data_IF_835125079668
#
_entry.id   IF_835125079668
#
_cell.length_a   1.000
_cell.length_b   1.000
_cell.length_c   1.000
_cell.angle_alpha   90.00
_cell.angle_beta   90.00
_cell.angle_gamma   90.00
#
_symmetry.space_group_name_H-M   'P 1'
#
loop_
_entity.id
_entity.type
_entity.pdbx_description
1 polymer ?
#
# COMPACT_ATOMS: atom_id res chain seq x y z
N UNK A 1 -53.65 5.95 -73.30
CA UNK A 1 -52.62 6.37 -73.34
C UNK A 1 -51.93 7.49 -72.11
N UNK A 2 -52.28 7.28 -71.02
CA UNK A 2 -51.80 8.21 -70.18
C UNK A 2 -50.82 8.11 -69.01
N UNK A 3 -50.26 9.10 -69.06
CA UNK A 3 -48.56 8.98 -68.42
C UNK A 3 -49.25 9.03 -67.12
N UNK A 4 -48.71 8.00 -66.14
CA UNK A 4 -49.07 8.86 -64.91
C UNK A 4 -47.37 9.07 -64.29
N UNK A 5 -47.36 10.02 -63.65
CA UNK A 5 -45.91 10.89 -63.47
C UNK A 5 -45.45 9.65 -62.42
N UNK A 6 -43.77 9.51 -62.59
CA UNK A 6 -42.84 8.68 -61.91
C UNK A 6 -42.25 9.48 -61.51
N UNK A 7 -42.45 10.37 -59.90
CA UNK A 7 -41.90 11.14 -59.42
C UNK A 7 -41.75 11.07 -58.09
N UNK A 8 -42.26 10.33 -57.26
CA UNK A 8 -42.27 10.13 -55.64
C UNK A 8 -41.29 8.61 -55.81
N UNK A 9 -40.51 8.08 -55.71
CA UNK A 9 -39.89 6.77 -54.82
C UNK A 9 -38.57 7.62 -54.24
N UNK A 10 -37.89 8.44 -54.23
CA UNK A 10 -36.77 9.05 -54.08
C UNK A 10 -36.82 9.61 -52.68
N UNK A 11 -37.28 10.16 -51.83
CA UNK A 11 -37.46 10.93 -50.95
C UNK A 11 -37.51 10.06 -49.87
N UNK A 12 -38.83 8.69 -49.93
CA UNK A 12 -38.80 8.24 -49.16
C UNK A 12 -37.45 6.74 -48.64
N UNK A 13 -36.81 7.13 -49.92
CA UNK A 13 -35.69 6.24 -49.72
C UNK A 13 -34.82 6.38 -48.93
N UNK A 14 -34.51 7.87 -48.86
CA UNK A 14 -33.37 9.14 -48.51
C UNK A 14 -33.57 9.20 -46.49
N UNK A 15 -34.76 9.21 -46.93
CA UNK A 15 -35.13 9.24 -45.26
C UNK A 15 -35.21 7.79 -44.09
N UNK A 16 -35.42 6.84 -45.34
CA UNK A 16 -34.88 5.47 -44.39
C UNK A 16 -33.85 5.00 -44.72
N UNK A 17 -32.62 5.71 -45.27
CA UNK A 17 -31.07 5.34 -45.24
C UNK A 17 -30.89 6.75 -43.68
N UNK A 18 -31.20 8.01 -44.34
CA UNK A 18 -30.62 8.48 -42.95
C UNK A 18 -31.08 8.13 -41.35
N UNK A 19 -32.55 7.41 -41.50
CA UNK A 19 -32.71 6.80 -40.16
C UNK A 19 -31.79 5.47 -39.84
N UNK A 20 -31.66 4.95 -40.94
CA UNK A 20 -30.81 3.63 -40.56
C UNK A 20 -29.32 4.08 -40.17
N UNK A 21 -28.69 4.99 -40.59
CA UNK A 21 -27.39 5.73 -40.64
C UNK A 21 -27.66 5.95 -38.67
N UNK A 22 -28.22 6.91 -38.41
CA UNK A 22 -28.99 7.64 -37.06
C UNK A 22 -29.09 6.04 -35.86
N UNK A 23 -29.53 5.42 -36.42
CA UNK A 23 -30.08 4.00 -35.39
C UNK A 23 -28.33 3.61 -35.44
N UNK A 24 -27.80 3.31 -36.63
CA UNK A 24 -26.43 2.74 -36.02
C UNK A 24 -25.57 3.64 -35.30
N UNK A 25 -25.39 4.67 -35.14
CA UNK A 25 -24.79 5.86 -35.08
C UNK A 25 -25.25 5.35 -33.22
N UNK A 26 -26.47 5.76 -32.98
CA UNK A 26 -26.87 5.16 -31.26
C UNK A 26 -26.59 4.23 -30.89
N UNK A 27 -26.95 3.17 -31.67
CA UNK A 27 -26.11 1.64 -30.96
C UNK A 27 -24.58 2.01 -30.80
N UNK A 28 -23.86 2.69 -31.80
CA UNK A 28 -21.91 2.39 -31.58
C UNK A 28 -21.86 3.41 -30.22
N UNK A 29 -22.79 4.62 -30.01
CA UNK A 29 -22.78 5.41 -28.95
C UNK A 29 -22.80 4.85 -27.56
N UNK A 30 -23.77 4.21 -27.49
CA UNK A 30 -24.39 3.60 -26.18
C UNK A 30 -23.09 2.44 -25.46
N UNK A 31 -23.00 1.52 -26.54
CA UNK A 31 -21.76 0.30 -26.38
C UNK A 31 -20.59 0.89 -26.29
N UNK A 32 -20.59 1.50 -27.15
CA UNK A 32 -18.98 2.80 -26.94
C UNK A 32 -18.27 3.23 -25.37
N UNK A 33 -19.24 3.75 -25.20
CA UNK A 33 -18.74 3.94 -23.71
C UNK A 33 -19.03 3.02 -22.78
N UNK A 34 -19.14 1.71 -22.45
CA UNK A 34 -19.20 0.78 -21.82
C UNK A 34 -17.70 0.34 -22.20
N UNK A 35 -17.50 -0.17 -23.54
CA UNK A 35 -16.17 -0.82 -24.24
C UNK A 35 -15.22 -0.11 -23.54
N UNK A 36 -15.66 1.31 -23.45
CA UNK A 36 -14.00 2.26 -23.84
C UNK A 36 -13.77 2.10 -21.99
N UNK A 37 -14.47 1.98 -20.60
CA UNK A 37 -14.38 2.05 -19.40
C UNK A 37 -13.81 0.60 -19.37
N UNK A 38 -14.06 -0.67 -19.90
CA UNK A 38 -13.33 -2.18 -19.67
C UNK A 38 -12.04 -2.22 -20.30
N UNK A 39 -11.32 -1.09 -21.28
CA UNK A 39 -10.07 -0.90 -21.69
C UNK A 39 -8.76 -0.10 -20.76
N UNK A 40 -9.87 0.77 -19.98
CA UNK A 40 -9.49 1.43 -18.79
C UNK A 40 -8.91 -0.13 -17.85
N UNK A 41 -9.47 -0.53 -17.75
CA UNK A 41 -10.09 -2.39 -16.88
C UNK A 41 -8.31 -2.37 -16.75
N UNK A 42 -7.28 -2.08 -17.72
CA UNK A 42 -6.16 -3.01 -18.16
C UNK A 42 -5.30 -2.02 -16.94
N UNK A 43 -5.53 -0.52 -17.06
CA UNK A 43 -5.07 -0.03 -16.04
C UNK A 43 -5.39 -0.38 -14.45
N UNK A 44 -6.25 -0.40 -14.10
CA UNK A 44 -7.58 -0.86 -12.72
C UNK A 44 -6.75 -1.62 -11.83
N UNK A 45 -5.96 -2.81 -13.16
CA UNK A 45 -5.12 -4.27 -12.74
C UNK A 45 -3.76 -4.11 -12.53
N UNK A 46 -2.96 -2.83 -12.92
CA UNK A 46 -1.99 -2.33 -12.55
C UNK A 46 -2.22 -1.23 -11.23
N UNK A 47 -3.31 -0.62 -11.01
CA UNK A 47 -3.49 0.42 -10.02
C UNK A 47 -3.93 -0.57 -8.53
N UNK A 48 -4.73 -2.06 -8.66
CA UNK A 48 -5.37 -2.57 -7.74
C UNK A 48 -4.90 -4.10 -7.87
N UNK A 49 -3.44 -4.65 -7.42
CA UNK A 49 -3.01 -5.84 -8.07
C UNK A 49 -4.04 -7.18 -7.44
N UNK A 50 -4.77 -6.58 -6.27
CA UNK A 50 -5.59 -7.76 -4.95
C UNK A 50 -6.74 -8.13 -5.26
N UNK A 51 -7.35 -7.20 -5.82
CA UNK A 51 -9.13 -7.51 -6.39
C UNK A 51 -9.22 -7.23 -7.51
N UNK A 52 -9.65 -8.69 -8.26
CA UNK A 52 -9.93 -8.74 -9.60
C UNK A 52 -10.93 -7.80 -10.38
N UNK A 53 -10.33 -6.38 -10.78
CA UNK A 53 -11.20 -5.40 -10.53
C UNK A 53 -12.25 -5.58 -11.97
N UNK A 54 -12.06 -6.21 -12.97
CA UNK A 54 -12.68 -6.28 -13.92
C UNK A 54 -13.93 -7.31 -14.10
N UNK A 55 -13.40 -8.35 -12.53
CA UNK A 55 -15.02 -9.07 -11.92
C UNK A 55 -15.75 -8.33 -11.38
N UNK A 56 -15.73 -7.82 -10.70
CA UNK A 56 -16.28 -6.73 -10.00
C UNK A 56 -17.20 -5.61 -10.60
N UNK A 57 -16.33 -5.09 -11.66
CA UNK A 57 -17.24 -4.03 -12.20
C UNK A 57 -18.49 -4.96 -13.26
N UNK A 58 -18.03 -6.04 -13.70
CA UNK A 58 -19.29 -6.26 -14.48
C UNK A 58 -20.01 -7.18 -13.67
N UNK A 59 -19.86 -7.58 -12.52
CA UNK A 59 -20.91 -8.01 -11.41
C UNK A 59 -21.22 -7.06 -10.91
N UNK A 60 -20.93 -5.91 -10.58
CA UNK A 60 -21.60 -4.46 -10.39
C UNK A 60 -22.79 -4.11 -11.50
N UNK A 61 -22.26 -4.41 -13.18
CA UNK A 61 -23.38 -3.68 -14.31
C UNK A 61 -24.35 -4.85 -14.47
N UNK A 62 -24.30 -5.51 -14.16
CA UNK A 62 -25.47 -7.02 -14.77
C UNK A 62 -26.01 -6.81 -13.92
N UNK A 63 -26.38 -6.73 -12.40
CA UNK A 63 -27.41 -6.89 -11.45
C UNK A 63 -28.03 -5.52 -11.51
N UNK A 64 -27.43 -4.22 -11.85
CA UNK A 64 -28.48 -3.16 -11.98
C UNK A 64 -29.03 -2.95 -13.43
N UNK A 65 -28.10 -3.16 -14.35
CA UNK A 65 -28.85 -3.22 -15.95
C UNK A 65 -30.23 -4.04 -15.97
N UNK A 66 -29.97 -5.68 -15.11
CA UNK A 66 -31.24 -6.19 -15.23
C UNK A 66 -32.35 -5.86 -14.29
N UNK A 67 -31.75 -5.26 -12.66
CA UNK A 67 -33.13 -4.86 -12.14
C UNK A 67 -33.96 -3.45 -12.46
N UNK A 68 -32.93 -2.64 -13.24
CA UNK A 68 -33.45 -1.35 -14.02
C UNK A 68 -34.40 -1.76 -15.48
N UNK A 69 -34.19 -2.58 -16.06
CA UNK A 69 -34.92 -3.78 -17.24
C UNK A 69 -35.92 -4.25 -16.65
N UNK A 70 -36.17 -5.09 -15.73
CA UNK A 70 -36.99 -5.53 -15.26
C UNK A 70 -37.58 -4.81 -14.25
N UNK A 71 -37.58 -3.28 -13.79
CA UNK A 71 -38.52 -2.25 -13.25
C UNK A 71 -39.12 -1.59 -14.11
N UNK A 72 -38.38 -0.88 -15.26
CA UNK A 72 -38.89 -0.78 -16.40
C UNK A 72 -39.53 -1.57 -17.31
N UNK A 73 -39.72 -2.21 -17.53
CA UNK A 73 -40.76 -3.23 -18.16
C UNK A 73 -42.08 -3.33 -17.19
N UNK A 74 -41.70 -3.87 -15.87
CA UNK A 74 -43.04 -3.78 -15.01
C UNK A 74 -43.50 -2.55 -15.36
N UNK A 75 -43.06 -1.60 -15.39
CA UNK A 75 -44.07 -0.11 -15.39
C UNK A 75 -44.27 0.81 -16.36
N UNK A 76 -44.46 -0.25 -17.53
CA UNK A 76 -44.70 -0.44 -19.08
C UNK A 76 -45.33 0.95 -19.82
N UNK A 77 -46.59 0.79 -18.83
CA UNK A 77 -48.03 1.73 -19.40
C UNK A 77 -47.26 2.98 -19.01
N UNK A 78 -46.67 3.79 -17.87
CA UNK A 78 -46.50 5.36 -17.77
C UNK A 78 -45.10 5.91 -17.98
N UNK A 79 -44.30 5.19 -18.68
CA UNK A 79 -42.97 6.05 -18.90
C UNK A 79 -43.10 6.27 -20.37
N UNK A 80 -42.93 7.40 -20.86
CA UNK A 80 -43.07 7.90 -22.08
C UNK A 80 -41.44 7.29 -22.86
N UNK A 81 -41.28 6.67 -24.31
CA UNK A 81 -39.88 5.99 -24.39
C UNK A 81 -39.14 6.99 -24.54
N UNK A 82 -39.56 7.83 -25.46
CA UNK A 82 -38.81 9.07 -25.81
C UNK A 82 -37.51 9.69 -25.05
N UNK A 83 -38.10 10.16 -23.47
CA UNK A 83 -38.01 11.07 -22.59
C UNK A 83 -37.03 9.79 -22.06
N UNK A 84 -37.29 8.47 -21.87
CA UNK A 84 -36.62 6.83 -21.19
C UNK A 84 -34.74 7.04 -22.07
N UNK A 85 -35.29 7.37 -23.34
CA UNK A 85 -33.88 7.05 -24.44
C UNK A 85 -33.09 8.47 -23.84
N UNK A 86 -33.30 9.41 -23.38
CA UNK A 86 -32.88 10.89 -23.34
C UNK A 86 -32.10 10.85 -22.33
N UNK A 87 -33.00 10.43 -21.46
CA UNK A 87 -32.29 9.79 -19.87
C UNK A 87 -31.20 9.13 -19.96
N UNK A 88 -30.98 8.18 -20.39
CA UNK A 88 -29.94 7.28 -21.13
C UNK A 88 -28.69 7.98 -21.62
N UNK A 89 -29.36 8.39 -22.64
CA UNK A 89 -27.83 9.07 -23.32
C UNK A 89 -27.23 10.12 -22.71
N UNK A 90 -27.86 10.84 -21.82
CA UNK A 90 -27.22 11.70 -20.49
C UNK A 90 -26.83 11.28 -19.49
N UNK A 91 -27.45 10.29 -19.44
CA UNK A 91 -26.73 9.55 -18.02
C UNK A 91 -25.14 9.13 -18.93
N UNK A 92 -25.04 8.24 -19.72
CA UNK A 92 -24.05 8.19 -20.58
C UNK A 92 -22.94 9.28 -20.92
N UNK A 93 -23.69 10.43 -21.50
CA UNK A 93 -22.22 11.56 -21.48
C UNK A 93 -21.70 11.71 -19.59
N UNK A 94 -22.56 11.87 -18.70
CA UNK A 94 -22.41 12.50 -17.52
C UNK A 94 -21.77 11.78 -16.95
N UNK A 95 -21.68 10.28 -16.77
CA UNK A 95 -20.85 9.04 -16.51
C UNK A 95 -19.35 9.18 -17.13
N UNK A 96 -19.26 9.40 -18.24
CA UNK A 96 -18.19 9.18 -19.23
C UNK A 96 -17.50 10.90 -18.55
N UNK A 97 -18.18 12.27 -18.52
CA UNK A 97 -17.42 12.98 -18.07
C UNK A 97 -16.70 13.00 -16.40
N UNK A 98 -17.64 12.14 -15.54
CA UNK A 98 -17.40 11.85 -14.01
C UNK A 98 -16.14 10.90 -14.13
N UNK A 99 -16.05 9.96 -15.11
CA UNK A 99 -14.78 9.00 -15.47
C UNK A 99 -13.21 10.31 -15.67
N UNK A 100 -13.50 11.04 -16.15
CA UNK A 100 -12.50 11.68 -16.64
C UNK A 100 -11.87 12.84 -15.27
N UNK A 101 -13.12 13.48 -14.68
CA UNK A 101 -12.65 13.74 -13.68
C UNK A 101 -11.86 13.43 -12.09
N UNK A 102 -12.64 12.18 -12.56
CA UNK A 102 -12.76 11.59 -11.40
C UNK A 102 -10.62 10.48 -11.39
N UNK A 103 -10.20 10.46 -12.90
CA UNK A 103 -8.97 9.95 -13.32
C UNK A 103 -7.91 11.38 -12.95
N UNK A 104 -8.23 12.30 -13.49
CA UNK A 104 -7.56 13.84 -12.99
C UNK A 104 -7.55 14.04 -11.87
N UNK A 105 -8.77 13.94 -11.00
CA UNK A 105 -8.55 14.39 -9.51
C UNK A 105 -7.75 13.08 -8.82
N UNK A 106 -7.63 11.76 -9.08
CA UNK A 106 -6.66 10.73 -8.63
C UNK A 106 -5.00 11.08 -8.75
N UNK A 107 -5.22 11.71 -10.16
CA UNK A 107 -3.31 11.91 -10.37
C UNK A 107 -2.84 10.47 -10.47
N UNK A 108 -3.72 9.19 -10.94
CA UNK A 108 -3.25 8.04 -10.92
C UNK A 108 -2.99 7.59 -9.65
N UNK A 109 -3.25 8.01 -8.51
CA UNK A 109 -2.91 7.53 -7.16
C UNK A 109 -3.82 6.19 -7.31
N UNK A 110 -3.36 4.97 -6.84
CA UNK A 110 -4.10 3.98 -6.17
C UNK A 110 -4.46 3.84 -4.67
N UNK A 111 -6.19 3.71 -4.60
CA UNK A 111 -6.66 3.84 -3.37
C UNK A 111 -8.03 3.05 -3.19
N UNK A 112 -8.18 3.03 -2.24
CA UNK A 112 -9.69 2.85 -1.78
C UNK A 112 -11.05 3.78 -2.19
N UNK A 113 -10.69 5.21 -2.29
CA UNK A 113 -11.82 5.97 -2.75
C UNK A 113 -12.24 5.96 -3.95
N UNK A 114 -11.04 6.13 -5.05
CA UNK A 114 -11.00 6.29 -6.67
C UNK A 114 -11.90 4.49 -7.13
N UNK A 115 -11.18 3.34 -6.29
CA UNK A 115 -12.09 2.50 -6.75
C UNK A 115 -13.76 2.55 -6.23
N UNK A 116 -14.21 3.14 -5.07
CA UNK A 116 -15.44 2.97 -5.22
C UNK A 116 -15.97 4.03 -6.02
N UNK A 117 -15.36 5.21 -6.40
CA UNK A 117 -16.15 6.12 -7.48
C UNK A 117 -16.25 5.33 -9.02
N UNK A 118 -15.09 4.32 -9.06
CA UNK A 118 -15.60 3.87 -10.50
C UNK A 118 -16.38 2.79 -10.54
N UNK A 119 -16.65 1.96 -9.22
CA UNK A 119 -17.84 1.26 -8.93
C UNK A 119 -18.90 1.91 -9.07
N UNK A 120 -19.33 3.08 -8.73
CA UNK A 120 -20.43 3.78 -8.54
C UNK A 120 -20.76 4.38 -10.11
N UNK A 121 -20.02 5.08 -10.86
CA UNK A 121 -20.24 5.12 -12.80
C UNK A 121 -21.01 3.93 -12.99
N UNK A 122 -19.76 2.27 -12.78
CA UNK A 122 -20.60 1.15 -13.67
C UNK A 122 -21.57 0.97 -13.10
N UNK A 123 -22.16 1.66 -11.69
CA UNK A 123 -23.77 1.43 -11.25
C UNK A 123 -24.65 1.97 -12.24
N UNK A 124 -24.20 3.57 -12.40
CA UNK A 124 -24.85 4.45 -13.25
C UNK A 124 -24.46 4.10 -14.77
N UNK A 125 -23.44 3.44 -15.26
CA UNK A 125 -23.42 3.01 -17.01
C UNK A 125 -24.77 2.02 -17.07
N UNK A 126 -24.67 1.01 -15.91
CA UNK A 126 -25.79 -0.48 -16.36
C UNK A 126 -27.69 0.66 -16.00
N UNK A 127 -27.72 1.10 -15.65
CA UNK A 127 -28.93 2.01 -15.49
C UNK A 127 -29.19 2.15 -16.70
N UNK A 128 -28.08 3.22 -17.27
CA UNK A 128 -28.34 4.10 -18.70
C UNK A 128 -28.37 3.30 -19.84
N UNK A 129 -27.60 1.71 -19.77
CA UNK A 129 -27.67 0.64 -20.42
C UNK A 129 -29.19 0.57 -20.41
N UNK A 130 -29.93 -0.11 -19.45
CA UNK A 130 -31.08 -0.44 -19.64
C UNK A 130 -32.22 0.64 -20.18
N UNK A 131 -31.66 1.88 -19.80
CA UNK A 131 -32.95 2.96 -20.05
C UNK A 131 -33.02 3.12 -21.81
N UNK A 132 -31.20 2.53 -22.10
CA UNK A 132 -30.97 3.16 -24.00
C UNK A 132 -31.31 1.64 -24.80
N UNK A 133 -31.05 0.50 -24.17
CA UNK A 133 -31.36 -0.60 -24.67
C UNK A 133 -32.94 -1.16 -24.62
N UNK A 134 -33.43 -0.69 -23.89
CA UNK A 134 -35.02 -1.17 -23.28
C UNK A 134 -35.53 -0.44 -24.16
N UNK A 135 -35.57 1.04 -23.89
CA UNK A 135 -36.04 2.30 -24.85
C UNK A 135 -35.93 2.13 -26.38
N UNK A 136 -34.62 2.04 -26.85
CA UNK A 136 -34.20 2.51 -28.53
C UNK A 136 -35.57 0.05 -29.08
N UNK A 137 -34.85 -0.75 -28.45
CA UNK A 137 -35.37 -1.75 -28.94
C UNK A 137 -36.98 -1.78 -28.50
N UNK A 138 -37.53 -1.52 -28.06
CA UNK A 138 -38.82 -1.30 -28.38
C UNK A 138 -39.29 -0.21 -28.86
N UNK A 139 -38.83 0.88 -29.17
CA UNK A 139 -39.69 1.74 -30.29
C UNK A 139 -39.32 1.30 -31.48
N UNK A 140 -37.69 0.35 -31.69
CA UNK A 140 -36.96 0.06 -33.14
C UNK A 140 -38.33 -0.92 -33.43
N UNK A 141 -38.65 -1.86 -32.34
CA UNK A 141 -39.44 -3.20 -32.65
C UNK A 141 -40.93 -2.58 -33.55
N UNK A 142 -41.61 -1.86 -33.02
CA UNK A 142 -42.94 -1.29 -33.68
C UNK A 142 -42.73 -0.45 -35.18
N UNK A 143 -41.42 -0.26 -35.53
CA UNK A 143 -41.56 0.46 -36.69
C UNK A 143 -40.92 -0.56 -38.48
N UNK A 144 -39.56 -0.96 -38.40
CA UNK A 144 -39.19 -1.93 -38.80
C UNK A 144 -37.72 -2.62 -38.92
N UNK A 145 -37.91 -4.02 -39.13
CA UNK A 145 -36.58 -5.15 -38.89
C UNK A 145 -35.08 -4.21 -39.25
N UNK A 146 -35.15 -3.80 -40.44
CA UNK A 146 -33.91 -3.00 -40.99
C UNK A 146 -33.31 -1.84 -39.50
N UNK A 147 -34.39 -1.01 -38.67
CA UNK A 147 -33.85 -0.21 -37.89
C UNK A 147 -33.01 -0.77 -36.85
N UNK A 148 -33.71 -2.09 -36.19
CA UNK A 148 -33.37 -2.79 -35.35
C UNK A 148 -32.16 -3.39 -35.59
N UNK A 149 -32.09 -3.89 -36.64
CA UNK A 149 -30.77 -5.10 -36.86
C UNK A 149 -29.65 -4.10 -37.26
N UNK A 150 -29.74 -2.35 -37.72
CA UNK A 150 -28.45 -1.54 -37.84
C UNK A 150 -28.23 -1.06 -36.35
N UNK A 151 -29.09 -0.81 -35.51
CA UNK A 151 -29.08 -0.59 -33.73
C UNK A 151 -28.28 -2.00 -33.36
N UNK A 152 -28.25 -2.79 -33.26
CA UNK A 152 -27.72 -4.23 -33.16
C UNK A 152 -26.53 -4.23 -33.73
N UNK A 153 -25.96 -3.52 -35.20
CA UNK A 153 -25.33 -3.28 -35.69
C UNK A 153 -24.14 -2.72 -35.26
N UNK A 154 -25.02 -1.31 -35.28
CA UNK A 154 -24.04 -0.41 -34.25
C UNK A 154 -23.50 -1.15 -32.90
N UNK A 155 -23.86 -1.83 -31.88
CA UNK A 155 -23.44 -2.06 -30.86
C UNK A 155 -22.03 -2.98 -30.78
N UNK A 156 -22.35 -4.27 -32.56
CA UNK A 156 -21.44 -4.79 -32.55
C UNK A 156 -20.43 -4.40 -32.82
N UNK A 157 -20.37 -3.64 -33.59
CA UNK A 157 -19.38 -2.62 -34.51
C UNK A 157 -18.25 -1.66 -32.95
N UNK A 158 -18.78 -1.45 -32.22
CA UNK A 158 -18.20 -0.47 -30.89
C UNK A 158 -17.34 -1.77 -30.40
N UNK A 159 -17.46 -3.41 -30.40
CA UNK A 159 -16.92 -4.21 -29.72
C UNK A 159 -15.48 -4.45 -30.57
N UNK A 160 -15.58 -4.48 -32.12
CA UNK A 160 -14.63 -4.42 -33.31
C UNK A 160 -13.83 -3.23 -32.65
N UNK A 161 -14.69 -2.23 -32.74
CA UNK A 161 -13.45 -1.12 -32.85
C UNK A 161 -12.94 -0.51 -31.30
N UNK A 162 -13.43 -0.85 -30.74
CA UNK A 162 -12.89 -1.33 -28.93
C UNK A 162 -11.74 -1.72 -29.19
N UNK A 163 -11.78 -3.22 -29.77
CA UNK A 163 -10.48 -4.21 -29.50
C UNK A 163 -9.60 -3.49 -30.73
N UNK A 164 -9.75 -2.88 -31.64
CA UNK A 164 -8.61 -2.43 -32.78
C UNK A 164 -7.71 -1.38 -31.91
N UNK A 165 -9.36 -0.57 -31.26
CA UNK A 165 -8.12 0.70 -30.67
C UNK A 165 -7.51 0.23 -28.87
N UNK A 166 -7.63 -0.92 -28.79
CA UNK A 166 -6.95 -1.37 -27.79
C UNK A 166 -5.57 -2.36 -28.09
N UNK A 167 -5.33 -2.35 -29.29
CA UNK A 167 -4.36 -3.12 -29.62
C UNK A 167 -3.16 -2.40 -30.27
N UNK A 168 -3.75 -0.94 -31.13
CA UNK A 168 -3.09 0.26 -31.07
C UNK A 168 -2.43 0.63 -30.14
N UNK A 169 -3.04 1.05 -28.99
CA UNK A 169 -2.49 1.17 -27.72
C UNK A 169 -1.73 0.42 -27.08
N UNK A 170 -1.81 -0.72 -26.81
CA UNK A 170 -1.07 -1.84 -26.43
C UNK A 170 0.48 -1.28 -27.41
N UNK A 171 0.14 -1.51 -28.81
CA UNK A 171 1.57 -1.47 -29.74
C UNK A 171 2.04 -0.01 -29.61
N UNK A 172 1.55 0.65 -29.50
CA UNK A 172 2.16 2.00 -29.60
C UNK A 172 2.57 2.34 -28.08
N UNK A 173 2.17 1.83 -27.07
CA UNK A 173 3.42 1.93 -25.91
C UNK A 173 3.90 1.15 -25.26
N UNK A 174 3.87 0.02 -26.06
CA UNK A 174 5.19 -1.03 -25.54
C UNK A 174 6.56 -0.65 -26.31
N UNK A 175 6.17 -0.27 -27.47
CA UNK A 175 7.42 0.58 -27.78
C UNK A 175 7.94 2.10 -27.02
N UNK A 176 8.08 2.14 -26.04
CA UNK A 176 8.31 3.26 -25.07
C UNK A 176 9.25 2.73 -24.50
N UNK A 177 9.35 1.15 -23.75
CA UNK A 177 10.19 0.76 -22.36
C UNK A 177 11.71 0.29 -22.57
N UNK A 178 12.59 1.35 -23.61
CA UNK A 178 13.60 1.08 -23.52
C UNK A 178 14.58 1.69 -23.42
N UNK A 179 14.32 2.71 -22.02
CA UNK A 179 15.36 3.79 -21.78
C UNK A 179 15.66 3.93 -20.16
N UNK A 180 15.28 2.64 -19.16
CA UNK A 180 15.90 2.75 -18.22
C UNK A 180 16.35 1.31 -17.45
N UNK A 181 17.21 1.23 -18.09
CA UNK A 181 18.07 -0.04 -18.04
C UNK A 181 19.34 -0.37 -18.65
N UNK A 182 19.91 1.15 -19.23
CA UNK A 182 21.08 0.84 -19.79
C UNK A 182 21.95 1.57 -19.40
N UNK A 183 22.02 2.11 -17.78
CA UNK A 183 22.83 3.45 -16.96
C UNK A 183 23.70 2.99 -16.22
N UNK A 184 23.99 1.47 -16.12
CA UNK A 184 24.76 1.25 -15.03
C UNK A 184 25.46 0.06 -15.93
N UNK A 185 26.17 0.28 -16.92
CA UNK A 185 27.77 -0.53 -17.04
C UNK A 185 28.75 0.59 -17.52
N UNK A 186 29.44 1.47 -16.87
CA UNK A 186 30.83 1.87 -17.34
C UNK A 186 31.22 1.91 -15.59
N UNK A 187 32.21 1.17 -14.98
CA UNK A 187 33.08 1.12 -14.47
C UNK A 187 34.14 0.13 -13.76
N UNK A 188 34.65 -0.25 -13.83
CA UNK A 188 35.40 -1.46 -13.18
C UNK A 188 36.84 -0.89 -12.59
N UNK A 189 36.95 -0.88 -11.49
CA UNK A 189 38.24 -0.34 -11.11
C UNK A 189 38.39 -0.41 -9.86
N UNK A 190 38.84 -0.90 -8.65
CA UNK A 190 40.50 -1.51 -8.66
C UNK A 190 40.73 -2.40 -7.23
N UNK A 191 41.41 -2.85 -7.61
CA UNK A 191 41.95 -4.15 -6.62
C UNK A 191 42.30 -3.62 -4.53
N UNK A 192 41.94 -4.78 -4.08
CA UNK A 192 43.02 -5.12 -3.04
C UNK A 192 43.97 -4.22 -2.06
N UNK A 193 43.82 -4.67 -0.85
CA UNK A 193 44.68 -5.33 0.06
C UNK A 193 44.96 -4.56 1.42
N UNK A 194 44.94 -5.93 2.29
CA UNK A 194 45.70 -5.86 3.71
C UNK A 194 46.46 -5.22 3.75
N UNK A 195 46.77 -4.56 5.38
CA UNK A 195 47.90 -4.33 6.33
C UNK A 195 47.62 -4.32 7.32
N UNK A 196 48.42 -5.32 8.08
CA UNK A 196 48.48 -5.52 9.95
C UNK A 196 49.80 -4.76 10.00
N UNK A 197 50.11 -4.51 11.14
CA UNK A 197 51.10 -3.99 11.38
C UNK A 197 51.77 -4.56 13.37
N UNK A 198 52.59 -4.80 13.40
CA UNK A 198 53.13 -5.49 14.10
C UNK A 198 53.37 -4.78 15.82
N UNK A 199 53.61 -5.13 16.92
CA UNK A 199 54.30 -4.70 18.33
C UNK A 199 55.38 -4.44 18.29
N UNK A 200 55.70 -3.29 18.78
CA UNK A 200 57.23 -2.91 19.62
C UNK A 200 57.45 -2.61 20.50
N UNK A 201 58.26 -3.09 21.69
CA UNK A 201 58.53 -3.27 23.02
C UNK A 201 58.86 -2.22 24.38
N UNK A 202 58.46 -2.55 25.53
CA UNK A 202 59.24 -1.47 26.53
C UNK A 202 60.30 -0.93 26.71
N UNK A 203 60.78 0.14 27.49
CA UNK A 203 61.37 0.94 28.15
C UNK A 203 61.59 0.99 29.66
N UNK A 204 62.15 0.78 30.29
CA UNK A 204 62.42 0.96 31.60
C UNK A 204 62.26 2.14 32.55
N UNK A 205 61.39 2.24 33.68
CA UNK A 205 61.02 3.48 34.28
C UNK A 205 61.84 3.89 35.94
N UNK A 206 63.05 4.37 35.80
CA UNK A 206 63.54 5.07 36.66
C UNK A 206 62.62 6.07 37.03
N UNK A 207 62.04 6.19 38.33
CA UNK A 207 60.95 7.07 38.61
C UNK A 207 61.61 8.19 40.07
N UNK A 208 62.24 8.77 39.92
CA UNK A 208 62.60 10.05 40.48
C UNK A 208 61.59 10.92 40.81
N UNK A 209 60.80 10.75 42.13
CA UNK A 209 60.21 11.89 42.95
C UNK A 209 60.68 12.38 43.81
N UNK A 210 60.94 13.45 43.84
CA UNK A 210 60.91 14.63 44.82
C UNK A 210 61.94 14.21 45.93
N UNK A 211 63.36 13.86 46.30
CA UNK A 211 64.25 14.15 46.80
C UNK A 211 64.28 12.61 48.00
N UNK A 212 63.68 11.22 47.76
CA UNK A 212 63.81 9.90 48.23
C UNK A 212 64.67 9.37 47.09
N UNK A 213 65.68 8.92 47.45
CA UNK A 213 66.37 7.30 46.75
C UNK A 213 65.96 6.66 47.88
N UNK A 214 65.18 4.88 47.41
CA UNK A 214 64.86 4.63 47.59
C UNK A 214 65.77 3.05 48.09
N UNK A 215 66.59 3.44 49.05
CA UNK A 215 68.25 2.03 49.38
C UNK A 215 67.26 0.96 50.09
N UNK A 216 67.62 0.11 50.26
CA UNK A 216 67.38 -1.25 50.56
C UNK A 216 67.69 -1.30 52.13
N UNK A 217 68.42 0.07 52.86
CA UNK A 217 68.33 -0.03 54.07
C UNK A 217 66.63 1.20 54.59
N UNK A 218 66.51 1.41 54.01
CA UNK A 218 65.09 2.29 54.26
C UNK A 218 63.22 2.03 54.05
N UNK A 219 63.67 0.67 53.28
CA UNK A 219 62.59 -0.09 53.10
C UNK A 219 61.74 -0.74 54.05
N UNK A 220 60.66 -0.49 54.37
CA UNK A 220 59.44 -1.44 55.43
C UNK A 220 59.38 -2.35 54.59
N UNK A 221 59.27 -3.68 55.27
CA UNK A 221 58.88 -5.66 55.00
C UNK A 221 57.52 -5.58 55.12
N UNK A 222 56.82 -5.94 53.88
CA UNK A 222 55.36 -5.89 53.86
C UNK A 222 55.49 -6.87 53.78
N UNK A 223 54.07 -7.46 54.00
CA UNK A 223 53.34 -8.98 53.44
C UNK A 223 51.84 -8.66 52.20
N UNK A 224 52.03 -9.24 51.52
CA UNK A 224 51.12 -8.98 50.21
C UNK A 224 49.91 -9.56 50.95
N UNK A 225 48.54 -9.06 50.20
CA UNK A 225 47.18 -9.25 51.01
C UNK A 225 46.44 -10.11 49.56
N UNK A 226 47.27 -9.40 48.42
CA UNK A 226 46.67 -10.02 46.95
C UNK A 226 46.54 -11.20 46.97
N UNK A 227 45.28 -11.90 46.27
CA UNK A 227 45.31 -13.11 46.42
C UNK A 227 46.09 -14.08 45.44
N UNK A 228 47.10 -13.69 44.10
CA UNK A 228 48.00 -14.04 43.46
C UNK A 228 49.15 -14.12 44.35
N UNK A 229 49.58 -13.52 45.37
CA UNK A 229 51.01 -13.21 45.98
C UNK A 229 50.28 -13.26 47.55
N UNK A 230 49.08 -13.80 48.07
CA UNK A 230 49.30 -13.92 49.56
C UNK A 230 50.32 -15.02 50.12
N UNK A 231 50.28 -14.07 51.20
CA UNK A 231 52.02 -14.36 51.84
C UNK A 231 52.99 -13.99 51.36
N UNK A 232 53.03 -13.45 50.36
CA UNK A 232 54.70 -13.14 49.80
C UNK A 232 55.20 -11.69 50.26
N UNK A 233 56.30 -11.93 50.60
CA UNK A 233 57.03 -10.42 51.32
C UNK A 233 57.64 -9.39 50.18
N UNK A 234 57.38 -8.46 50.23
CA UNK A 234 58.36 -7.41 49.67
C UNK A 234 58.69 -6.17 50.70
N UNK A 235 59.63 -5.65 49.98
CA UNK A 235 60.06 -4.72 50.33
C UNK A 235 59.29 -3.61 50.09
N UNK A 236 58.64 -2.23 50.56
CA UNK A 236 58.04 -1.16 49.91
C UNK A 236 58.39 0.21 50.84
N UNK A 237 58.08 1.28 50.37
CA UNK A 237 58.31 2.59 50.92
C UNK A 237 58.17 2.77 51.77
N UNK A 238 58.59 3.44 53.33
CA UNK A 238 58.04 3.48 54.09
C UNK A 238 56.55 4.83 54.22
N UNK A 239 56.79 5.62 53.07
CA UNK A 239 55.97 6.52 52.94
C UNK A 239 54.67 6.10 51.73
N UNK A 240 54.72 5.28 51.74
CA UNK A 240 53.12 4.71 50.68
C UNK A 240 51.91 4.43 51.61
N UNK A 241 50.96 5.30 51.13
CA UNK A 241 49.98 4.77 51.44
C UNK A 241 48.65 4.84 50.04
N UNK A 242 47.45 3.83 50.20
CA UNK A 242 46.49 3.48 49.61
C UNK A 242 45.90 5.10 49.26
N UNK A 243 45.69 5.05 47.66
CA UNK A 243 44.91 6.17 47.21
C UNK A 243 45.17 7.45 46.69
N UNK A 244 46.50 7.43 46.58
CA UNK A 244 47.15 8.99 46.30
C UNK A 244 48.05 8.35 45.04
N UNK A 245 48.65 8.99 43.91
CA UNK A 245 49.81 9.02 42.98
C UNK A 245 50.79 9.37 43.98
N UNK A 246 51.00 10.68 44.64
CA UNK A 246 51.81 11.58 44.89
C UNK A 246 52.89 10.67 45.58
N UNK A 247 52.94 9.63 45.93
CA UNK A 247 54.45 8.51 46.66
C UNK A 247 54.76 8.03 46.06
N UNK A 248 56.02 7.49 46.70
CA UNK A 248 57.26 6.47 45.83
C UNK A 248 56.75 4.61 45.97
N UNK A 249 56.21 4.42 44.53
CA UNK A 249 55.86 3.46 44.32
C UNK A 249 57.14 2.23 44.45
N UNK A 250 58.50 2.24 44.81
CA UNK A 250 58.98 1.46 44.84
C UNK A 250 58.71 0.45 45.61
N UNK A 251 59.08 -0.99 45.16
CA UNK A 251 58.39 -2.50 45.49
C UNK A 251 60.14 -3.07 45.11
N UNK A 252 59.97 -4.14 45.98
CA UNK A 252 60.62 -5.37 45.45
C UNK A 252 61.02 -6.72 46.38
N UNK A 253 60.44 -7.86 45.64
CA UNK A 253 59.73 -8.94 45.83
C UNK A 253 61.00 -9.25 46.78
N UNK A 254 61.29 -10.00 47.92
CA UNK A 254 61.99 -11.02 48.80
C UNK A 254 61.66 -12.41 48.22
N UNK A 255 62.40 -12.76 46.88
CA UNK A 255 62.01 -14.04 46.40
C UNK A 255 62.67 -15.65 47.10
N UNK A 256 62.59 -15.34 48.61
CA UNK A 256 63.26 -16.17 49.66
C UNK A 256 61.67 -17.33 49.65
N UNK A 257 62.48 -18.54 49.88
CA UNK A 257 61.19 -19.40 50.08
C UNK A 257 60.03 -19.28 51.77
N UNK A 258 59.01 -19.52 51.32
CA UNK A 258 58.23 -19.18 52.85
C UNK A 258 58.30 -20.27 53.26
N UNK A 259 58.25 -20.01 54.97
CA UNK A 259 58.32 -21.23 55.67
C UNK A 259 57.75 -22.33 55.85
N UNK A 260 57.63 -23.04 56.10
CA UNK A 260 56.47 -24.80 55.68
C UNK A 260 54.78 -23.97 55.83
N UNK A 261 55.08 -23.87 57.22
CA UNK A 261 53.70 -23.44 57.89
C UNK A 261 53.04 -22.30 57.08
N UNK A 262 53.73 -21.40 56.50
CA UNK A 262 53.34 -20.47 55.55
C UNK A 262 52.76 -20.39 54.42
N UNK A 263 53.60 -21.45 53.50
CA UNK A 263 53.16 -22.04 52.55
C UNK A 263 51.75 -23.06 52.47
N UNK A 264 51.75 -24.20 53.22
CA UNK A 264 50.73 -24.89 53.19
C UNK A 264 49.25 -23.55 53.83
N UNK A 265 49.58 -22.66 54.67
CA UNK A 265 48.56 -21.91 54.38
C UNK A 265 48.22 -21.24 53.66
N UNK A 266 48.87 -20.54 53.10
CA UNK A 266 48.95 -19.27 52.14
C UNK A 266 48.13 -20.77 50.43
N UNK A 267 48.32 -21.37 50.33
CA UNK A 267 47.72 -21.72 49.41
C UNK A 267 46.19 -22.76 49.48
N UNK A 268 46.24 -22.96 50.71
CA UNK A 268 44.66 -23.27 51.28
C UNK A 268 43.73 -22.15 51.49
N UNK A 269 44.22 -20.54 52.18
CA UNK A 269 43.40 -19.55 51.77
C UNK A 269 43.02 -18.85 50.42
N UNK A 270 44.43 -19.05 49.42
CA UNK A 270 44.05 -18.77 48.07
C UNK A 270 43.01 -19.60 47.41
N UNK A 271 43.28 -20.82 47.49
CA UNK A 271 42.42 -21.71 47.17
C UNK A 271 40.52 -21.93 47.49
N UNK A 272 40.57 -21.10 48.52
CA UNK A 272 39.49 -20.64 49.70
C UNK A 272 38.55 -19.51 48.91
N UNK A 273 39.69 -18.85 48.60
CA UNK A 273 39.47 -16.84 48.23
C UNK A 273 39.19 -17.61 46.71
N UNK A 274 40.04 -18.13 45.50
CA UNK A 274 39.25 -18.38 44.56
C UNK A 274 38.14 -18.95 43.89
N UNK A 275 37.65 -19.71 44.95
CA UNK A 275 36.38 -20.04 44.86
C UNK A 275 35.24 -19.71 45.51
N UNK A 276 35.65 -18.93 46.41
CA UNK A 276 34.42 -18.15 46.79
C UNK A 276 34.27 -16.46 45.53
N UNK A 277 35.68 -16.10 45.29
CA UNK A 277 35.45 -15.30 43.61
C UNK A 277 34.83 -16.09 42.45
N UNK A 278 35.14 -17.44 42.47
CA UNK A 278 34.14 -18.47 41.43
C UNK A 278 32.86 -17.79 41.71
N UNK A 279 32.44 -18.77 42.69
CA UNK A 279 30.90 -18.27 43.59
C UNK A 279 30.45 -17.23 43.20
N UNK A 280 31.04 -15.97 43.70
CA UNK A 280 30.47 -14.64 43.72
C UNK A 280 30.22 -14.48 41.59
N UNK A 281 31.15 -14.59 40.92
CA UNK A 281 31.46 -14.74 39.65
C UNK A 281 30.20 -15.08 38.78
N UNK A 282 29.78 -16.46 39.60
CA UNK A 282 28.61 -17.21 39.19
C UNK A 282 27.37 -16.84 39.05
N UNK A 283 27.41 -16.18 40.64
CA UNK A 283 25.86 -15.38 41.04
C UNK A 283 25.52 -14.41 40.48
N UNK A 284 26.96 -13.40 40.09
CA UNK A 284 26.63 -12.48 39.49
C UNK A 284 26.34 -12.25 37.60
N UNK A 285 26.73 -13.25 37.26
CA UNK A 285 25.97 -14.14 35.78
C UNK A 285 25.09 -14.48 35.87
N UNK A 286 24.19 -15.17 36.71
CA UNK A 286 22.87 -15.41 37.19
C UNK A 286 21.99 -14.33 37.46
N UNK A 287 22.47 -13.33 38.24
CA UNK A 287 21.84 -12.35 38.02
C UNK A 287 21.56 -11.33 36.92
N UNK A 288 22.63 -11.09 36.22
CA UNK A 288 22.60 -11.13 34.74
C UNK A 288 21.59 -11.49 33.79
N UNK A 289 22.04 -12.97 33.32
CA UNK A 289 21.12 -13.36 32.97
C UNK A 289 19.51 -13.16 33.19
N UNK A 290 19.37 -13.48 34.72
CA UNK A 290 17.59 -13.10 35.47
C UNK A 290 17.36 -11.68 34.62
N UNK A 291 18.17 -10.51 34.70
CA UNK A 291 18.14 -8.97 34.40
C UNK A 291 17.83 -8.99 32.68
N UNK A 292 18.63 -9.57 31.82
CA UNK A 292 18.55 -9.71 30.28
C UNK A 292 17.07 -10.43 30.06
N UNK A 293 17.01 -11.52 31.11
CA UNK A 293 15.52 -12.44 30.34
C UNK A 293 13.79 -11.14 31.14
N UNK A 294 14.27 -10.60 32.06
CA UNK A 294 13.32 -9.36 32.68
C UNK A 294 13.30 -8.44 31.36
N UNK A 295 14.66 -8.42 30.81
CA UNK A 295 14.50 -7.33 29.85
C UNK A 295 14.17 -7.54 28.58
N UNK A 296 14.29 -8.59 28.27
CA UNK A 296 13.63 -9.35 27.41
C UNK A 296 12.58 -9.48 26.51
N UNK A 297 11.39 -10.15 28.54
CA UNK A 297 9.92 -9.99 28.25
C UNK A 297 9.11 -8.48 28.35
N UNK A 298 10.04 -7.37 28.72
CA UNK A 298 9.40 -6.25 28.80
C UNK A 298 9.65 -6.18 27.28
N UNK A 299 10.55 -6.30 26.33
CA UNK A 299 10.66 -5.46 25.49
C UNK A 299 9.51 -6.19 24.15
N UNK A 300 9.46 -7.53 24.91
CA UNK A 300 8.02 -8.50 23.96
C UNK A 300 6.85 -7.86 23.97
N UNK A 301 6.61 -7.61 25.34
CA UNK A 301 5.48 -6.83 26.09
C UNK A 301 5.51 -5.65 24.99
N UNK A 302 5.79 -4.54 25.36
CA UNK A 302 6.11 -3.25 24.22
C UNK A 302 5.84 -3.66 22.51
N UNK A 303 6.91 -4.68 22.63
CA UNK A 303 6.75 -5.06 20.80
C UNK A 303 4.68 -5.27 20.58
N UNK A 304 4.46 -6.02 21.48
CA UNK A 304 2.84 -6.91 21.54
C UNK A 304 2.19 -5.55 21.98
N UNK A 305 2.11 -4.59 22.95
CA UNK A 305 1.31 -3.66 22.88
C UNK A 305 1.67 -2.48 21.55
N UNK A 306 2.61 -2.39 20.94
CA UNK A 306 2.41 -1.67 19.94
C UNK A 306 1.79 -2.18 18.60
N UNK A 307 1.89 -3.69 18.38
CA UNK A 307 1.30 -3.96 17.49
C UNK A 307 -0.35 -4.42 17.45
N UNK A 308 -0.84 -4.35 18.79
CA UNK A 308 -1.73 -4.39 19.06
C UNK A 308 -2.71 -2.86 19.17
N UNK A 309 -1.98 -1.75 19.25
CA UNK A 309 -2.45 -0.44 19.09
C UNK A 309 -2.70 0.08 17.60
N UNK A 310 -1.34 -0.70 17.09
CA UNK A 310 -1.72 -0.86 15.34
C UNK A 310 -2.83 -1.22 14.61
N UNK A 311 -3.17 -1.99 15.20
CA UNK A 311 -4.46 -3.19 14.67
C UNK A 311 -5.64 -2.53 15.28
N UNK A 312 -5.82 -1.79 16.72
CA UNK A 312 -6.57 -0.73 17.03
C UNK A 312 -7.11 0.27 16.15
N UNK A 313 -5.84 0.92 15.94
CA UNK A 313 -6.13 1.82 14.83
C UNK A 313 -6.29 1.91 13.32
N UNK A 314 -5.50 0.54 12.95
CA UNK A 314 -6.37 0.10 11.46
C UNK A 314 -8.03 -0.57 11.21
N UNK A 315 -8.12 -0.83 12.82
CA UNK A 315 -9.68 -1.50 12.99
C UNK A 315 -10.69 -0.09 13.12
N UNK A 316 -10.52 1.41 13.67
CA UNK A 316 -10.45 2.50 13.54
C UNK A 316 -10.81 2.82 12.26
N UNK A 317 -10.02 3.06 11.27
CA UNK A 317 -9.55 3.72 10.17
C UNK A 317 -10.40 2.44 9.20
N UNK A 318 -10.91 0.92 9.42
CA UNK A 318 -11.39 0.36 8.49
C UNK A 318 -12.96 0.73 9.32
N UNK A 319 -13.39 0.69 10.46
CA UNK A 319 -14.73 1.25 10.56
C UNK A 319 -15.12 2.77 10.36
N UNK A 320 -14.44 3.48 10.05
CA UNK A 320 -14.41 4.78 9.80
C UNK A 320 -14.75 5.21 8.33
N UNK A 321 -13.30 3.75 7.25
CA UNK A 321 -13.97 3.57 5.87
C UNK A 321 -15.53 3.45 5.78
N UNK A 322 -15.74 1.63 6.23
CA UNK A 322 -17.38 1.36 6.11
C UNK A 322 -18.13 2.17 6.32
N UNK A 323 -18.08 3.04 7.64
CA UNK A 323 -19.51 4.49 8.02
C UNK A 323 -19.09 5.27 6.45
N UNK A 324 -18.37 5.74 6.07
CA UNK A 324 -17.95 6.88 4.27
C UNK A 324 -18.57 5.93 3.75
N UNK A 325 -18.40 4.36 3.18
CA UNK A 325 -19.02 3.87 2.13
C UNK A 325 -20.46 3.66 3.06
N UNK A 326 -21.34 3.49 3.53
CA UNK A 326 -22.98 3.16 4.24
C UNK A 326 -23.05 4.34 4.04
N UNK A 327 -22.91 5.68 3.91
CA UNK A 327 -22.95 6.79 4.05
C UNK A 327 -22.72 7.23 2.09
N UNK A 328 -21.98 6.87 1.63
CA UNK A 328 -22.09 7.13 -0.05
C UNK A 328 -22.84 5.86 -0.45
N UNK A 329 -22.88 5.03 0.08
CA UNK A 329 -24.21 3.90 -0.46
C UNK A 329 -25.69 4.64 -0.62
N UNK A 330 -25.84 5.06 1.09
CA UNK A 330 -27.28 5.76 1.11
C UNK A 330 -27.73 6.74 0.54
N UNK A 331 -26.08 7.64 -0.12
CA UNK A 331 -26.37 8.78 -0.98
C UNK A 331 -26.62 8.81 -2.36
N UNK A 332 -26.30 7.61 -2.83
CA UNK A 332 -26.14 6.99 -4.15
C UNK A 332 -27.86 6.74 -3.93
N UNK A 333 -28.51 5.65 -2.94
CA UNK A 333 -29.86 4.93 -2.98
C UNK A 333 -31.02 6.37 -3.01
N UNK A 334 -30.05 7.59 -2.26
CA UNK A 334 -31.11 9.23 -2.03
C UNK A 334 -31.19 9.96 -3.56
N UNK A 335 -29.85 9.56 -4.41
CA UNK A 335 -30.07 10.13 -5.27
C UNK A 335 -30.74 9.33 -6.66
N UNK A 336 -30.79 8.17 -6.60
CA UNK A 336 -31.27 7.22 -7.30
C UNK A 336 -32.79 7.35 -6.91
N UNK A 337 -33.28 7.74 -5.29
CA UNK A 337 -34.73 8.33 -5.13
C UNK A 337 -35.21 9.45 -5.51
N UNK A 338 -34.31 10.41 -5.44
CA UNK A 338 -34.45 11.56 -5.81
C UNK A 338 -34.83 11.93 -7.63
N UNK A 339 -34.18 10.82 -8.23
CA UNK A 339 -34.04 10.74 -9.43
C UNK A 339 -35.28 10.48 -10.22
N UNK A 340 -35.63 9.24 -9.41
CA UNK A 340 -36.80 8.18 -9.30
C UNK A 340 -38.27 9.48 -9.58
N UNK A 341 -37.79 10.02 -8.02
CA UNK A 341 -39.13 10.99 -7.53
C UNK A 341 -39.14 12.03 -8.60
N UNK A 342 -38.07 12.44 -9.04
CA UNK A 342 -37.87 13.97 -10.32
C UNK A 342 -38.65 13.14 -11.58
N UNK A 343 -38.11 11.84 -11.41
CA UNK A 343 -38.70 11.30 -12.84
C UNK A 343 -40.54 11.29 -12.53
N UNK A 344 -40.94 10.87 -11.93
CA UNK A 344 -42.59 10.47 -11.38
C UNK A 344 -43.02 11.80 -11.07
N UNK A 345 -42.55 13.15 -10.55
CA UNK A 345 -42.33 14.27 -10.53
C UNK A 345 -43.07 15.06 -11.73
N UNK A 346 -41.74 14.91 -12.76
CA UNK A 346 -42.01 15.82 -14.02
C UNK A 346 -43.34 14.98 -15.12
N UNK A 347 -43.94 14.01 -13.92
CA UNK A 347 -45.53 13.64 -14.59
C UNK A 347 -46.49 14.47 -14.34
N UNK A 348 -46.07 15.16 -13.57
CA UNK A 348 -47.70 16.40 -13.37
C UNK A 348 -47.94 17.33 -14.20
N UNK A 349 -46.43 17.82 -14.17
CA UNK A 349 -46.03 19.31 -15.53
C UNK A 349 -46.41 18.79 -16.65
N UNK A 350 -46.20 17.65 -17.02
CA UNK A 350 -46.39 17.02 -18.37
C UNK A 350 -47.92 16.71 -18.29
N UNK A 351 -48.80 16.71 -17.22
CA UNK A 351 -50.02 16.42 -17.18
C UNK A 351 -50.80 17.76 -17.65
N UNK A 352 -49.99 18.62 -16.96
CA UNK A 352 -50.63 19.78 -17.05
C UNK A 352 -50.48 20.67 -18.20
N UNK A 353 -49.54 20.18 -18.89
CA UNK A 353 -49.03 21.04 -20.52
C UNK A 353 -50.19 20.47 -21.44
N UNK A 354 -50.89 19.25 -21.21
CA UNK A 354 -51.89 18.54 -22.41
C UNK A 354 -53.00 18.89 -21.68
N UNK A 355 -53.68 19.73 -21.23
CA UNK A 355 -55.14 20.26 -20.43
C UNK A 355 -54.71 21.99 -20.44
N UNK A 356 -54.86 22.37 -21.62
CA UNK A 356 -55.09 23.60 -22.04
C UNK A 356 -56.17 23.42 -23.72
N UNK A 357 -56.89 24.41 -23.68
CA UNK A 357 -57.93 24.18 -24.42
C UNK A 357 -58.10 24.25 -26.02
#
# INVERSE_FOLDING_TARGET
MTIVDKSEPQTGLEGKYKAVAVCWILGLGSLMSWNSMLTIGDYYYKLFPLNHPSRVLTLVYQPFAFLTMALLAYNESKINTRWRNLIGYSLFFASNVMLIVLDLATSGKGGVGPYIGICAIVGSFGVADANVQGGMVRDLSFMHPELIQSFLAGLAASGTLTSVMRVITKTAFEKSDNGLRKGAMNMPCRARRFTTMSEGSASSYNSNYRGHVCDMNQCVLRTSLQLHNFGRRFYGCRHWKPGSDEHCKSFKWLDGIPCRRGAETASIVIAKFTRLEAEAAMAKNNEMEARAMIADLLHRERVAKRSAEKAKVSLRMANARARKYQVALLMSWLAIVVFIIFSLGNRDVGLRQMCLP
#
